data_IF_051193570896
#
_entry.id   IF_051193570896
#
_cell.length_a   1.000
_cell.length_b   1.000
_cell.length_c   1.000
_cell.angle_alpha   90.00
_cell.angle_beta   90.00
_cell.angle_gamma   90.00
#
_symmetry.space_group_name_H-M   'P 1'
#
loop_
_entity.id
_entity.type
_entity.pdbx_description
1 polymer ?
#
# COMPACT_ATOMS: atom_id res chain seq x y z
N UNK A 1 56.80 -11.09 -61.07
CA UNK A 1 57.23 -12.31 -62.41
C UNK A 1 56.16 -13.56 -62.34
N UNK A 2 55.16 -13.10 -63.97
CA UNK A 2 54.00 -13.79 -64.24
C UNK A 2 54.78 -15.66 -64.42
N UNK A 3 53.83 -16.57 -64.06
CA UNK A 3 53.64 -17.52 -65.10
C UNK A 3 52.76 -18.69 -64.86
N UNK A 4 51.62 -18.13 -66.10
CA UNK A 4 50.84 -19.31 -66.00
C UNK A 4 51.50 -19.91 -67.07
N UNK A 5 51.36 -21.67 -66.57
CA UNK A 5 51.09 -23.14 -67.54
C UNK A 5 50.72 -24.09 -66.80
N UNK A 6 49.72 -24.40 -67.51
CA UNK A 6 48.86 -25.67 -67.24
C UNK A 6 48.34 -26.18 -68.47
N UNK A 7 48.75 -26.75 -69.02
CA UNK A 7 47.99 -27.69 -70.46
C UNK A 7 48.26 -29.30 -69.87
N UNK A 8 47.16 -29.39 -71.11
CA UNK A 8 47.01 -30.86 -71.04
C UNK A 8 45.55 -32.00 -70.79
N UNK A 9 44.80 -31.60 -71.48
CA UNK A 9 44.29 -32.56 -72.64
C UNK A 9 44.30 -34.16 -71.94
N UNK A 10 43.69 -35.11 -72.46
CA UNK A 10 42.26 -34.96 -73.16
C UNK A 10 41.72 -36.40 -72.82
N UNK A 11 40.49 -36.72 -72.80
CA UNK A 11 39.87 -38.36 -73.14
C UNK A 11 39.67 -38.99 -71.82
N UNK A 12 38.34 -39.96 -72.07
CA UNK A 12 37.29 -39.65 -73.28
C UNK A 12 36.15 -40.73 -72.20
N UNK A 13 34.89 -40.13 -72.06
CA UNK A 13 33.56 -40.99 -72.28
C UNK A 13 33.20 -42.06 -71.66
N UNK A 14 31.84 -42.66 -70.58
CA UNK A 14 31.50 -43.26 -70.76
C UNK A 14 30.12 -42.78 -70.23
N UNK A 15 29.02 -43.25 -71.12
CA UNK A 15 27.52 -42.39 -70.23
C UNK A 15 26.95 -44.25 -69.74
N UNK A 16 26.14 -43.20 -68.45
CA UNK A 16 25.04 -44.43 -67.93
C UNK A 16 24.18 -43.85 -67.36
N UNK A 17 23.10 -43.62 -68.17
CA UNK A 17 21.89 -43.09 -67.71
C UNK A 17 21.21 -44.21 -66.88
N UNK A 18 20.79 -43.93 -65.37
CA UNK A 18 20.39 -44.57 -64.45
C UNK A 18 19.25 -43.47 -63.75
N UNK A 19 18.04 -43.29 -63.93
CA UNK A 19 16.97 -43.12 -62.96
C UNK A 19 17.14 -41.82 -61.76
N UNK A 20 15.74 -40.66 -62.33
CA UNK A 20 15.09 -39.87 -61.85
C UNK A 20 14.48 -40.30 -60.17
N UNK A 21 15.35 -40.38 -58.81
CA UNK A 21 14.68 -40.60 -57.60
C UNK A 21 14.23 -38.87 -57.22
N UNK A 22 13.06 -38.59 -57.26
CA UNK A 22 12.44 -37.30 -56.66
C UNK A 22 12.75 -37.57 -55.52
N UNK A 23 13.47 -37.32 -54.65
CA UNK A 23 13.21 -37.00 -52.95
C UNK A 23 12.37 -35.81 -52.91
N UNK A 24 10.84 -36.14 -52.97
CA UNK A 24 10.33 -35.22 -52.63
C UNK A 24 10.67 -35.32 -51.02
N UNK A 25 11.21 -34.05 -50.17
CA UNK A 25 11.72 -34.34 -49.27
C UNK A 25 10.23 -33.29 -49.19
N UNK A 26 9.10 -34.57 -48.16
CA UNK A 26 8.42 -34.21 -47.30
C UNK A 26 8.99 -33.64 -45.84
N UNK A 27 9.01 -32.29 -45.80
CA UNK A 27 9.23 -31.69 -44.68
C UNK A 27 8.27 -31.92 -43.74
N UNK A 28 8.08 -32.61 -42.65
CA UNK A 28 6.80 -32.37 -41.60
C UNK A 28 6.65 -31.50 -41.33
N UNK A 29 5.42 -31.15 -41.64
CA UNK A 29 4.36 -29.88 -41.55
C UNK A 29 4.68 -29.89 -40.23
N UNK A 30 5.55 -28.60 -39.31
CA UNK A 30 4.58 -28.83 -37.70
C UNK A 30 3.19 -28.92 -37.44
N UNK A 31 3.06 -30.29 -36.91
CA UNK A 31 1.90 -30.20 -36.53
C UNK A 31 2.02 -29.72 -35.43
N UNK A 32 0.86 -28.20 -35.10
CA UNK A 32 0.46 -27.62 -34.18
C UNK A 32 0.10 -28.46 -33.10
N UNK A 33 0.77 -29.19 -32.17
CA UNK A 33 0.86 -29.67 -31.21
C UNK A 33 -0.43 -28.24 -30.80
N UNK A 34 -1.65 -28.87 -30.01
CA UNK A 34 -2.37 -28.28 -29.70
C UNK A 34 -1.97 -28.27 -28.38
N UNK A 35 -0.74 -27.38 -27.96
CA UNK A 35 -0.17 -26.79 -27.22
C UNK A 35 -1.02 -25.64 -26.00
N UNK A 36 -1.78 -26.35 -25.26
CA UNK A 36 -2.46 -25.88 -24.24
C UNK A 36 -1.37 -24.85 -23.44
N UNK A 37 -1.37 -23.73 -24.02
CA UNK A 37 -0.31 -22.97 -23.27
C UNK A 37 -0.85 -22.36 -22.21
N UNK A 38 -0.14 -22.67 -20.67
CA UNK A 38 -0.69 -22.42 -19.82
C UNK A 38 -0.08 -21.15 -19.32
N UNK A 39 -0.72 -19.85 -19.60
CA UNK A 39 -0.26 -18.42 -19.74
C UNK A 39 -0.45 -17.89 -17.90
N UNK A 40 0.34 -18.35 -16.90
CA UNK A 40 0.41 -17.94 -15.74
C UNK A 40 0.32 -16.46 -15.69
N UNK A 41 -0.66 -16.10 -15.32
CA UNK A 41 -1.19 -14.16 -14.70
C UNK A 41 -0.96 -14.28 -13.46
N UNK A 42 0.16 -13.92 -13.50
CA UNK A 42 0.71 -13.08 -11.83
C UNK A 42 -0.08 -12.08 -11.55
N UNK A 43 -1.04 -12.06 -10.63
CA UNK A 43 -1.74 -10.95 -9.86
C UNK A 43 -0.96 -10.09 -8.75
N UNK A 44 -0.57 -9.25 -9.35
CA UNK A 44 0.47 -8.34 -8.68
C UNK A 44 0.12 -7.67 -7.63
N UNK A 45 -1.36 -7.41 -7.71
CA UNK A 45 -2.27 -6.59 -6.91
C UNK A 45 -1.82 -7.12 -4.94
N UNK A 46 -1.16 -7.85 -4.88
CA UNK A 46 -1.23 -8.55 -3.76
C UNK A 46 0.25 -7.74 -3.26
N UNK A 47 1.49 -7.88 -3.90
CA UNK A 47 2.64 -7.36 -3.85
C UNK A 47 2.34 -6.42 -4.05
N UNK A 48 1.28 -5.52 -4.37
CA UNK A 48 1.50 -3.92 -4.84
C UNK A 48 1.02 -3.19 -2.87
N UNK A 49 -0.17 -3.97 -3.00
CA UNK A 49 -0.97 -4.30 -1.56
C UNK A 49 0.50 -4.05 -0.46
N UNK A 50 1.17 -5.15 -0.09
CA UNK A 50 1.99 -5.28 0.81
C UNK A 50 3.25 -4.46 0.71
N UNK A 51 3.91 -4.03 -0.49
CA UNK A 51 4.69 -2.89 -0.94
C UNK A 51 4.35 -1.82 0.46
N UNK A 52 2.69 -1.27 -0.35
CA UNK A 52 1.74 0.03 0.18
C UNK A 52 1.91 -0.41 1.67
N UNK A 53 1.87 -1.30 2.42
CA UNK A 53 1.46 -1.54 3.68
C UNK A 53 2.59 -1.15 4.63
N UNK A 54 4.17 -1.79 4.32
CA UNK A 54 5.34 -1.60 4.29
C UNK A 54 5.65 -0.25 4.19
N UNK A 55 5.25 0.79 2.95
CA UNK A 55 5.56 2.58 2.91
C UNK A 55 4.80 2.71 4.02
N UNK A 56 4.08 2.70 4.48
CA UNK A 56 3.08 3.34 5.73
C UNK A 56 3.48 2.57 6.82
N UNK A 57 4.35 1.76 7.40
CA UNK A 57 5.02 1.40 8.48
C UNK A 57 6.05 2.34 8.52
N UNK A 58 6.79 2.44 7.31
CA UNK A 58 7.54 2.86 7.25
C UNK A 58 7.50 5.02 7.16
N UNK A 59 6.19 5.23 7.63
CA UNK A 59 5.85 6.77 7.45
C UNK A 59 6.03 7.51 5.94
N UNK A 60 6.26 6.47 4.90
CA UNK A 60 6.39 7.15 3.68
C UNK A 60 5.01 7.01 2.64
N UNK A 61 4.25 7.86 3.67
CA UNK A 61 2.10 8.47 3.07
C UNK A 61 2.12 8.16 1.76
N UNK A 62 2.91 9.21 0.93
CA UNK A 62 3.04 9.31 -0.61
C UNK A 62 3.44 7.93 -1.21
N UNK A 63 4.02 7.25 -0.97
CA UNK A 63 4.13 6.20 -1.63
C UNK A 63 3.43 4.76 -0.79
N UNK A 64 3.02 5.17 -0.02
CA UNK A 64 2.04 4.09 0.68
C UNK A 64 0.68 4.68 -0.19
N UNK A 65 0.35 5.50 -0.55
CA UNK A 65 -1.21 5.54 -1.18
C UNK A 65 -0.99 5.54 -2.49
N UNK A 66 -0.10 5.80 -3.26
CA UNK A 66 1.02 5.52 -4.76
C UNK A 66 0.86 3.84 -5.34
N UNK A 67 1.36 3.08 -3.89
CA UNK A 67 1.14 1.66 -4.55
C UNK A 67 0.03 1.23 -4.02
N UNK A 68 -1.02 1.30 -3.05
CA UNK A 68 -2.38 1.06 -2.76
C UNK A 68 -3.28 1.74 -4.13
N UNK A 69 -3.00 2.81 -4.64
CA UNK A 69 -4.10 2.76 -5.56
C UNK A 69 -3.52 2.22 -6.81
N UNK A 70 -2.53 1.75 -7.28
CA UNK A 70 -1.68 1.17 -8.47
C UNK A 70 -2.89 -0.22 -8.49
N UNK A 71 -2.50 -0.99 -7.02
CA UNK A 71 -3.31 -2.07 -6.58
C UNK A 71 -4.73 -2.30 -7.52
N UNK A 72 -5.26 -1.29 -6.41
CA UNK A 72 -6.71 -0.79 -6.69
C UNK A 72 -7.06 0.95 -6.79
N UNK A 73 -7.14 1.25 -8.10
CA UNK A 73 -7.53 2.68 -8.24
C UNK A 73 -8.18 3.44 -8.06
N UNK A 74 -9.79 2.54 -7.40
CA UNK A 74 -10.70 2.59 -7.38
C UNK A 74 -10.84 2.93 -5.73
N UNK A 75 -10.16 2.45 -4.95
CA UNK A 75 -10.37 2.72 -3.26
C UNK A 75 -10.73 4.07 -2.66
N UNK A 76 -10.45 5.14 -2.84
CA UNK A 76 -11.45 6.47 -2.55
C UNK A 76 -13.14 6.62 -3.16
N UNK A 77 -13.28 5.74 -4.51
CA UNK A 77 -14.50 5.86 -4.84
C UNK A 77 -15.48 4.57 -3.90
N UNK A 78 -14.80 3.91 -3.36
CA UNK A 78 -15.07 2.59 -2.44
C UNK A 78 -16.63 3.12 -2.00
N UNK A 79 -17.76 3.65 -2.10
CA UNK A 79 -18.89 3.68 -1.27
C UNK A 79 -19.28 2.48 -1.10
N UNK A 80 -20.06 2.01 -0.12
CA UNK A 80 -20.90 0.72 0.59
C UNK A 80 -20.20 -0.08 0.81
N UNK A 81 -18.99 -0.53 1.84
CA UNK A 81 -18.08 -1.15 1.73
C UNK A 81 -19.42 -2.38 2.97
N UNK A 82 -19.41 -3.89 2.29
CA UNK A 82 -19.83 -5.05 2.98
C UNK A 82 -18.69 -5.82 3.13
N UNK A 83 -19.63 -6.64 3.79
CA UNK A 83 -19.03 -8.23 4.57
C UNK A 83 -18.39 -8.86 3.25
N UNK A 84 -19.05 -8.83 1.74
CA UNK A 84 -18.81 -9.32 0.52
C UNK A 84 -17.30 -8.49 -0.48
N UNK A 85 -17.12 -7.27 0.34
CA UNK A 85 -15.74 -6.45 -0.30
C UNK A 85 -14.98 -7.25 0.02
N UNK A 86 -13.95 -7.58 -1.13
CA UNK A 86 -12.80 -8.26 -1.36
C UNK A 86 -11.48 -8.06 -0.18
N UNK A 87 -11.32 -8.68 0.70
CA UNK A 87 -9.95 -8.50 1.84
C UNK A 87 -9.07 -7.67 1.39
N UNK A 88 -8.82 -7.95 0.11
CA UNK A 88 -7.45 -6.89 -0.56
C UNK A 88 -7.75 -5.28 -0.09
N UNK A 89 -9.13 -5.28 -1.23
CA UNK A 89 -9.79 -3.55 -0.82
C UNK A 89 -9.86 -3.17 -0.10
N UNK A 90 -10.29 -3.89 1.06
CA UNK A 90 -10.66 -3.14 2.54
C UNK A 90 -9.34 -2.71 3.33
N UNK A 91 -7.73 -4.13 2.84
CA UNK A 91 -6.58 -3.66 3.16
C UNK A 91 -6.35 -2.28 2.71
N UNK A 92 -6.51 -2.13 1.36
CA UNK A 92 -5.80 -1.31 0.75
C UNK A 92 -6.23 0.37 0.93
N UNK A 93 -7.90 0.35 1.16
CA UNK A 93 -8.64 1.47 2.05
C UNK A 93 -7.82 1.64 3.48
N UNK A 94 -8.05 1.21 4.36
CA UNK A 94 -7.84 0.88 5.61
C UNK A 94 -5.98 1.51 5.27
N UNK A 95 -4.99 1.32 4.53
CA UNK A 95 -4.08 1.78 4.33
C UNK A 95 -4.21 3.64 3.85
N UNK A 96 -4.39 3.75 3.02
CA UNK A 96 -5.33 5.00 1.84
C UNK A 96 -5.40 5.87 3.62
N UNK A 97 -6.27 5.39 4.17
CA UNK A 97 -7.07 6.29 4.83
C UNK A 97 -6.39 6.23 6.58
N UNK A 98 -5.29 5.65 6.65
CA UNK A 98 -4.28 5.72 7.86
C UNK A 98 -3.45 7.08 7.01
N UNK A 99 -2.99 6.81 5.99
CA UNK A 99 -1.78 7.64 5.01
C UNK A 99 -2.23 8.76 5.55
N UNK A 100 -3.19 9.37 4.79
CA UNK A 100 -4.14 10.18 4.69
C UNK A 100 -4.54 10.88 6.14
N UNK A 101 -4.79 9.93 6.98
CA UNK A 101 -4.99 10.51 8.86
C UNK A 101 -3.73 11.24 8.82
N UNK A 102 -2.53 10.27 8.92
CA UNK A 102 -0.80 10.68 9.48
C UNK A 102 -0.15 11.72 9.19
N UNK A 103 -0.61 12.10 7.68
CA UNK A 103 0.18 13.02 6.77
C UNK A 103 -1.11 14.34 7.28
N UNK A 104 -1.79 14.29 8.17
CA UNK A 104 -2.76 15.72 8.52
C UNK A 104 -3.44 15.78 7.04
N UNK A 105 -3.76 15.15 5.81
CA UNK A 105 -4.42 15.16 4.57
C UNK A 105 -3.77 15.65 3.92
N UNK A 106 -2.29 16.03 3.90
CA UNK A 106 -1.58 16.80 2.58
C UNK A 106 -1.11 15.38 1.78
N UNK A 107 -2.01 14.54 1.37
CA UNK A 107 -1.91 13.69 0.24
C UNK A 107 -2.95 14.30 -1.15
N UNK A 108 -2.35 14.12 -2.22
CA UNK A 108 -3.04 13.62 -3.64
C UNK A 108 -3.99 12.80 -3.88
N UNK A 109 -5.45 12.23 -3.06
CA UNK A 109 -5.98 11.58 -3.51
C UNK A 109 -6.49 12.09 -4.43
N UNK A 110 -6.71 12.31 -5.72
CA UNK A 110 -7.08 12.83 -6.53
C UNK A 110 -8.13 14.22 -6.58
N UNK A 111 -9.18 14.18 -7.67
CA UNK A 111 -9.59 15.62 -7.52
C UNK A 111 -10.79 15.71 -6.59
N UNK A 112 -10.71 17.05 -5.90
CA UNK A 112 -11.35 17.81 -4.57
C UNK A 112 -10.89 17.33 -3.29
N UNK A 113 -9.03 16.47 -3.61
CA UNK A 113 -8.80 15.70 -2.78
C UNK A 113 -7.21 15.98 -3.03
N UNK A 114 -6.74 17.25 -3.23
CA UNK A 114 -5.13 17.19 -3.72
C UNK A 114 -4.09 17.06 -2.57
N UNK A 115 -4.79 17.63 -1.05
CA UNK A 115 -4.45 17.80 -0.14
C UNK A 115 -3.46 19.10 -0.43
N UNK A 116 -3.55 20.16 -0.97
CA UNK A 116 -2.62 21.39 -1.14
C UNK A 116 -3.42 22.41 -0.45
N UNK A 117 -4.85 22.77 -0.62
CA UNK A 117 -5.15 23.24 0.36
C UNK A 117 -6.10 22.92 1.82
N UNK A 118 -6.29 23.63 2.73
CA UNK A 118 -6.81 23.36 3.83
C UNK A 118 -8.05 22.94 3.60
N UNK A 119 -9.10 23.29 3.08
CA UNK A 119 -9.92 22.33 2.74
C UNK A 119 -10.08 21.11 2.26
N UNK A 120 -8.67 20.95 1.38
CA UNK A 120 -8.49 19.60 0.61
C UNK A 120 -8.14 18.27 1.64
N UNK A 121 -7.21 19.34 2.43
CA UNK A 121 -6.55 18.38 3.55
C UNK A 121 -7.61 17.56 4.42
N UNK A 122 -8.50 19.15 5.48
CA UNK A 122 -9.70 18.59 5.97
C UNK A 122 -10.39 17.77 5.28
N UNK A 123 -10.93 17.43 3.79
CA UNK A 123 -11.91 16.72 3.42
C UNK A 123 -11.09 15.25 3.59
N UNK A 124 -9.84 15.14 3.00
CA UNK A 124 -8.95 14.02 3.43
C UNK A 124 -9.20 13.17 4.59
N UNK A 125 -9.22 14.18 5.65
CA UNK A 125 -9.16 13.30 7.03
C UNK A 125 -10.53 13.27 7.23
N UNK A 126 -11.80 13.99 7.08
CA UNK A 126 -12.68 13.75 7.05
C UNK A 126 -13.21 12.22 6.52
N UNK A 127 -13.01 12.43 5.35
CA UNK A 127 -12.98 10.98 4.61
C UNK A 127 -12.63 9.94 5.07
N UNK A 128 -11.14 9.42 5.54
CA UNK A 128 -10.34 8.60 6.18
C UNK A 128 -11.03 8.52 7.74
N UNK A 129 -11.48 9.24 8.48
CA UNK A 129 -12.14 8.91 9.31
C UNK A 129 -13.76 8.15 9.72
N UNK A 130 -14.37 8.94 8.43
CA UNK A 130 -15.50 8.04 7.77
C UNK A 130 -14.96 6.81 7.14
N UNK A 131 -13.87 6.15 6.49
CA UNK A 131 -13.80 4.60 5.86
C UNK A 131 -13.00 3.92 7.32
N UNK A 132 -13.01 4.65 8.23
CA UNK A 132 -12.17 3.59 8.76
C UNK A 132 -13.27 3.52 10.41
N UNK A 133 -14.28 4.36 10.46
CA UNK A 133 -15.51 3.83 10.99
C UNK A 133 -16.47 3.11 10.64
N UNK A 134 -16.87 2.70 9.11
CA UNK A 134 -17.36 2.70 8.10
C UNK A 134 -16.52 0.73 8.56
N UNK A 135 -15.38 0.83 8.20
CA UNK A 135 -14.48 -0.22 8.60
C UNK A 135 -14.56 -0.84 9.85
N UNK A 136 -14.63 -0.26 10.79
CA UNK A 136 -14.47 -0.81 11.98
C UNK A 136 -15.90 -1.18 12.48
N UNK A 137 -16.88 -1.08 12.03
CA UNK A 137 -18.39 -1.10 12.34
C UNK A 137 -18.46 -2.46 11.91
N UNK A 138 -18.27 -2.49 10.34
CA UNK A 138 -18.75 -3.72 9.69
C UNK A 138 -17.62 -5.00 10.60
N UNK A 139 -16.42 -4.66 10.98
CA UNK A 139 -16.11 -5.88 11.38
C UNK A 139 -15.80 -5.56 12.86
N UNK A 140 -17.03 -5.37 14.27
CA UNK A 140 -16.87 -4.86 15.40
C UNK A 140 -15.68 -5.83 16.01
N UNK A 141 -15.38 -7.09 16.18
CA UNK A 141 -14.30 -7.61 16.81
C UNK A 141 -12.80 -7.63 16.41
N UNK A 142 -12.45 -6.67 15.52
CA UNK A 142 -11.39 -6.73 15.06
C UNK A 142 -10.62 -5.50 15.52
N UNK A 143 -10.02 -6.25 16.73
CA UNK A 143 -9.04 -5.43 17.38
C UNK A 143 -8.24 -4.02 16.64
N UNK A 144 -7.70 -4.54 15.81
CA UNK A 144 -6.85 -3.89 14.44
C UNK A 144 -7.72 -2.57 14.37
N UNK A 145 -9.19 -2.68 13.44
CA UNK A 145 -10.01 -1.83 13.38
C UNK A 145 -10.04 -0.82 14.03
N UNK A 146 -10.77 -1.41 15.31
CA UNK A 146 -11.02 -0.65 16.59
C UNK A 146 -9.71 0.47 17.13
N UNK A 147 -8.48 -0.03 16.95
CA UNK A 147 -7.55 0.88 17.11
C UNK A 147 -7.27 1.76 16.35
N UNK A 148 -7.25 1.85 14.88
CA UNK A 148 -7.17 2.59 13.93
C UNK A 148 -8.69 3.61 14.20
N UNK A 149 -9.79 3.21 14.33
CA UNK A 149 -10.75 3.88 14.30
C UNK A 149 -10.66 4.99 15.42
N UNK A 150 -9.86 4.45 16.89
CA UNK A 150 -9.48 5.48 18.15
C UNK A 150 -8.23 6.16 17.53
N UNK A 151 -7.54 5.90 16.71
CA UNK A 151 -6.32 7.01 16.64
C UNK A 151 -7.16 7.58 15.01
N UNK A 152 -8.05 8.03 14.29
CA UNK A 152 -9.08 8.42 13.53
C UNK A 152 -9.82 9.57 13.74
N UNK A 153 -10.44 9.42 15.20
CA UNK A 153 -11.36 9.93 16.12
C UNK A 153 -10.60 10.98 16.89
N UNK A 154 -9.63 10.74 17.23
CA UNK A 154 -8.61 11.87 17.89
C UNK A 154 -8.41 12.74 16.61
N UNK A 155 -7.98 12.83 15.73
CA UNK A 155 -7.71 14.07 14.98
C UNK A 155 -9.32 14.91 14.46
N UNK A 156 -10.23 14.77 15.47
CA UNK A 156 -11.75 15.66 15.47
C UNK A 156 -12.09 16.17 16.98
N UNK A 157 -11.57 17.24 17.81
CA UNK A 157 -12.05 16.88 18.67
C UNK A 157 -13.36 16.76 19.63
N UNK A 158 -14.55 17.15 18.85
CA UNK A 158 -15.91 16.51 18.97
C UNK A 158 -15.80 15.22 19.32
N UNK A 159 -14.95 14.13 18.85
CA UNK A 159 -14.43 12.84 18.91
C UNK A 159 -13.64 12.53 20.02
N UNK A 160 -12.95 13.44 20.52
CA UNK A 160 -11.95 12.79 21.67
C UNK A 160 -12.35 11.90 22.19
N UNK A 161 -13.11 12.23 23.26
CA UNK A 161 -14.08 11.60 24.48
C UNK A 161 -14.43 10.14 24.28
N UNK A 162 -14.87 9.75 22.91
CA UNK A 162 -14.76 8.72 22.21
C UNK A 162 -13.75 7.82 21.88
N UNK A 163 -12.94 8.61 21.22
CA UNK A 163 -11.68 8.19 20.89
C UNK A 163 -10.63 7.58 21.93
N UNK A 164 -10.92 8.28 23.34
CA UNK A 164 -10.11 8.08 24.77
C UNK A 164 -10.60 6.92 24.80
N UNK A 165 -12.50 6.71 25.17
CA UNK A 165 -12.38 6.12 25.55
C UNK A 165 -12.20 4.13 24.61
N UNK A 166 -12.35 4.58 23.33
CA UNK A 166 -11.61 3.29 22.68
C UNK A 166 -10.45 2.80 22.77
N UNK A 167 -9.54 3.97 22.91
CA UNK A 167 -7.84 3.66 23.24
C UNK A 167 -7.72 2.94 24.36
N UNK A 168 -8.22 3.62 25.66
CA UNK A 168 -7.93 3.00 26.93
C UNK A 168 -8.26 1.66 26.77
N UNK A 169 -9.43 1.47 26.30
CA UNK A 169 -10.25 -0.04 26.58
C UNK A 169 -8.94 -1.04 25.86
N UNK A 170 -8.63 -0.82 25.33
CA UNK A 170 -7.95 -1.66 23.83
C UNK A 170 -6.74 -1.04 24.86
N UNK A 171 -6.03 -0.59 25.11
CA UNK A 171 -4.59 -0.19 25.94
C UNK A 171 -4.54 -0.82 27.27
N UNK A 172 -5.69 -1.25 28.19
CA UNK A 172 -5.78 -2.33 29.07
C UNK A 172 -5.28 -3.85 28.63
N UNK A 173 -5.84 -3.82 27.78
CA UNK A 173 -5.37 -5.49 27.64
C UNK A 173 -4.39 -5.65 26.36
N UNK A 174 -3.62 -4.39 26.32
CA UNK A 174 -2.44 -4.48 25.60
C UNK A 174 -2.07 -4.58 23.85
N UNK A 175 -3.46 -4.56 23.50
CA UNK A 175 -4.27 -4.60 21.94
C UNK A 175 -4.09 -3.19 21.14
N UNK A 176 -3.57 -2.61 21.78
CA UNK A 176 -3.02 -1.40 20.79
C UNK A 176 -1.68 -1.56 19.47
N UNK A 177 -1.77 -1.76 18.10
CA UNK A 177 -0.93 -2.19 17.39
C UNK A 177 -0.12 -1.07 16.81
N UNK A 178 -0.39 -0.04 17.36
CA UNK A 178 0.74 0.84 16.23
C UNK A 178 0.90 2.01 17.50
N UNK A 179 2.13 2.45 16.80
CA UNK A 179 2.56 3.65 18.31
C UNK A 179 2.11 5.09 17.95
N UNK A 180 1.33 4.88 16.61
CA UNK A 180 0.59 6.29 16.20
C UNK A 180 -0.75 6.19 17.07
N UNK A 181 -1.34 4.59 17.24
CA UNK A 181 -2.22 4.69 18.04
C UNK A 181 -2.09 4.55 20.01
N UNK A 182 -0.82 4.94 20.05
CA UNK A 182 -0.34 4.77 21.49
C UNK A 182 -0.01 6.33 21.53
N UNK A 183 0.49 7.14 20.88
CA UNK A 183 0.95 8.39 20.71
C UNK A 183 -0.73 9.31 20.69
N UNK A 184 -1.68 8.76 19.84
CA UNK A 184 -3.22 9.41 20.00
C UNK A 184 -3.25 9.52 21.68
N UNK A 185 -3.33 8.19 22.22
CA UNK A 185 -4.10 7.89 23.06
C UNK A 185 -3.47 8.48 24.31
N UNK A 186 -2.10 8.91 24.37
CA UNK A 186 -1.26 9.80 25.10
C UNK A 186 -1.75 11.25 25.05
N UNK A 187 -1.79 11.98 23.48
CA UNK A 187 -2.35 13.47 23.57
C UNK A 187 -3.82 13.39 24.21
N UNK A 188 -4.86 12.31 24.00
CA UNK A 188 -5.55 12.63 24.62
C UNK A 188 -6.07 12.19 26.40
N UNK A 189 -5.15 11.76 26.40
CA UNK A 189 -5.06 11.56 28.13
C UNK A 189 -4.28 13.01 28.62
N UNK A 190 -3.29 13.53 27.97
CA UNK A 190 -2.90 14.75 28.47
C UNK A 190 -3.73 15.91 28.24
N UNK A 191 -4.71 16.14 27.25
CA UNK A 191 -5.51 16.62 27.04
C UNK A 191 -6.95 16.82 28.28
N UNK A 192 -6.59 16.03 28.90
CA UNK A 192 -7.94 15.39 29.83
C UNK A 192 -7.23 15.38 31.56
N UNK A 193 -6.04 15.85 31.52
CA UNK A 193 -5.42 16.50 32.47
C UNK A 193 -4.77 15.04 33.33
N UNK A 194 -4.59 14.01 32.22
CA UNK A 194 -4.53 12.59 32.93
C UNK A 194 -2.65 12.40 33.06
N UNK A 195 -1.25 13.32 33.16
CA UNK A 195 -0.13 13.42 32.78
C UNK A 195 0.86 12.07 32.90
N UNK A 196 0.08 11.49 34.14
CA UNK A 196 0.69 9.64 34.44
C UNK A 196 0.63 9.50 33.11
N UNK A 197 -0.88 9.00 32.76
CA UNK A 197 -1.37 8.10 32.13
C UNK A 197 -1.13 8.55 30.21
N UNK A 198 -0.67 9.69 30.31
CA UNK A 198 0.14 10.15 29.12
C UNK A 198 1.30 9.93 28.92
N UNK A 199 2.74 9.96 30.10
CA UNK A 199 3.85 9.46 29.89
C UNK A 199 3.38 8.05 29.74
N UNK A 200 2.81 7.26 30.55
CA UNK A 200 2.50 5.60 30.28
C UNK A 200 2.49 5.45 28.65
N UNK A 201 1.68 6.24 28.06
CA UNK A 201 1.48 5.94 26.75
C UNK A 201 2.17 6.56 25.84
N UNK A 202 3.29 7.39 26.10
CA UNK A 202 4.57 7.69 25.38
C UNK A 202 5.32 6.95 25.22
N UNK A 203 5.44 6.07 26.71
CA UNK A 203 6.45 5.15 26.78
C UNK A 203 5.87 3.72 26.08
N UNK A 204 4.64 3.31 25.86
CA UNK A 204 4.63 2.48 24.82
C UNK A 204 4.69 2.91 23.25
N UNK A 205 4.24 3.67 23.26
CA UNK A 205 4.72 4.99 21.59
C UNK A 205 6.36 4.41 21.49
N UNK A 206 6.73 4.82 22.26
CA UNK A 206 8.26 4.88 22.58
C UNK A 206 9.08 3.48 22.05
N UNK A 207 8.33 2.28 22.23
CA UNK A 207 8.90 0.98 22.39
C UNK A 207 8.40 0.37 20.77
N UNK A 208 7.16 0.95 20.79
CA UNK A 208 6.96 0.42 19.19
C UNK A 208 7.31 0.99 17.86
N UNK A 209 7.71 2.62 18.19
CA UNK A 209 8.03 3.32 16.87
C UNK A 209 9.23 2.69 16.71
N UNK A 210 10.44 2.03 17.57
CA UNK A 210 11.82 1.49 17.36
C UNK A 210 12.64 3.05 17.29
N UNK A 211 13.93 3.34 16.99
CA UNK A 211 14.23 4.72 17.85
C UNK A 211 14.71 5.42 16.27
N UNK A 212 14.25 5.16 14.78
CA UNK A 212 14.43 5.71 13.60
C UNK A 212 12.73 7.06 13.59
N UNK A 213 11.79 6.13 14.59
CA UNK A 213 10.24 6.89 14.30
C UNK A 213 10.20 7.35 15.56
N UNK A 214 10.57 6.94 16.59
CA UNK A 214 10.56 7.91 17.95
C UNK A 214 10.01 9.19 18.09
N UNK A 215 10.98 10.07 17.77
CA UNK A 215 10.95 11.81 17.65
C UNK A 215 9.91 12.34 16.82
N UNK A 216 9.47 11.42 15.31
CA UNK A 216 8.49 11.93 14.73
C UNK A 216 7.23 11.45 15.21
N UNK A 217 7.10 10.59 15.99
CA UNK A 217 5.75 9.57 16.30
C UNK A 217 5.40 10.14 17.53
N UNK A 218 6.13 9.80 19.00
CA UNK A 218 5.89 9.68 20.09
C UNK A 218 6.09 11.30 20.94
N UNK A 219 5.21 12.11 20.03
CA UNK A 219 5.69 13.69 20.93
C UNK A 219 4.30 13.73 21.81
N UNK A 220 3.97 14.38 22.97
CA UNK A 220 3.00 15.14 23.56
C UNK A 220 3.11 16.35 23.17
N UNK A 221 2.04 17.22 23.03
CA UNK A 221 1.73 18.24 23.45
C UNK A 221 2.69 18.80 24.66
N UNK A 222 3.58 20.46 24.28
CA UNK A 222 3.99 20.63 25.48
C UNK A 222 6.05 20.64 26.15
N UNK A 223 6.09 19.96 24.96
CA UNK A 223 7.81 20.14 25.21
C UNK A 223 8.56 20.54 24.04
N UNK A 224 8.16 21.36 23.16
CA UNK A 224 9.21 22.23 21.89
C UNK A 224 7.63 22.61 20.77
N UNK A 225 6.91 22.70 20.70
CA UNK A 225 5.91 23.34 19.44
C UNK A 225 4.43 23.45 19.43
N UNK A 226 4.36 24.44 20.13
CA UNK A 226 3.17 25.40 19.85
C UNK A 226 2.78 25.83 18.58
N UNK A 227 3.17 25.36 17.78
CA UNK A 227 2.71 26.56 16.43
C UNK A 227 1.81 25.71 15.40
N UNK A 228 1.60 24.67 15.39
CA UNK A 228 0.94 23.89 14.42
C UNK A 228 -0.52 23.06 14.77
N UNK A 229 -1.25 23.38 15.60
CA UNK A 229 -2.75 22.34 16.02
C UNK A 229 -3.76 24.13 15.77
N UNK A 230 -3.32 24.74 15.72
CA UNK A 230 -4.29 26.40 15.42
C UNK A 230 -4.51 26.52 14.05
N UNK A 231 -4.02 26.17 13.37
CA UNK A 231 -4.70 26.02 11.81
C UNK A 231 -5.54 25.33 10.97
N UNK A 232 -6.72 24.89 12.63
CA UNK A 232 -8.59 24.49 12.38
C UNK A 232 -9.27 24.94 12.89
N UNK A 233 -9.27 26.11 12.81
CA UNK A 233 -10.74 26.98 13.43
C UNK A 233 -11.05 27.56 12.40
#
# INVERSE_FOLDING_TARGET
MSKLDMRIQSSLITASLVASALLVAAAPSPVAACGNAIEERVDYTVEYLVRSESYLRRRRHRLAVRWALRAYPGLRRVQGISRRTPSKVRRGLTVVALAALRSAGALDLGAGHRGKSALDRQRNVKWAIHSLKNLANLYPRNVRLRGHLGEALAASPKSHARARKILEKLAKRDLIVSAEGYAALARLRSAAGDSSGARAAITRCQRMAGRRFRAAVCQLPGRGRVAALSAFR
#
